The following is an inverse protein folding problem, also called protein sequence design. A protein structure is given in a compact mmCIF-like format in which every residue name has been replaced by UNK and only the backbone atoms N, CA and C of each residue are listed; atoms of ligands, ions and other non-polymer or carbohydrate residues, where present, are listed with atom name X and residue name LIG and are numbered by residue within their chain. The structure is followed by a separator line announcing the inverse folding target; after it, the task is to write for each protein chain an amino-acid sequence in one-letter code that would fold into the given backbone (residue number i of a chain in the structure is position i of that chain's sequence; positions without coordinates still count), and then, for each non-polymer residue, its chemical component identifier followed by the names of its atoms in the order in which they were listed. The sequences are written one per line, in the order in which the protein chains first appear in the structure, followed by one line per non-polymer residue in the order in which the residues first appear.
data_IF_832854100154
#
_entry.id   IF_832854100154
#
_cell.length_a   1.000
_cell.length_b   1.000
_cell.length_c   1.000
_cell.angle_alpha   90.00
_cell.angle_beta   90.00
_cell.angle_gamma   90.00
#
_symmetry.space_group_name_H-M   'P 1'
#
loop_
_entity.id
_entity.type
_entity.pdbx_description
1 polymer ?
#
# COMPACT_ATOMS: atom_id res chain seq x y z
N UNK A 1 5.41 -14.35 0.59
CA UNK A 1 4.54 -13.10 0.60
C UNK A 1 3.27 -13.47 1.73
N UNK A 2 2.67 -14.29 1.24
CA UNK A 2 1.38 -14.76 2.45
C UNK A 2 2.15 -14.94 3.90
N UNK A 3 2.78 -15.97 3.87
CA UNK A 3 3.64 -16.05 5.23
C UNK A 3 3.88 -15.19 5.93
N UNK A 4 4.73 -14.04 5.30
CA UNK A 4 5.48 -13.00 5.86
C UNK A 4 4.68 -12.23 6.35
N UNK A 5 3.21 -12.03 5.63
CA UNK A 5 2.03 -10.80 5.97
C UNK A 5 1.44 -11.56 6.87
N UNK A 6 1.11 -12.91 7.31
CA UNK A 6 0.66 -13.62 8.43
C UNK A 6 1.22 -13.31 9.58
N UNK A 7 2.82 -13.94 9.65
CA UNK A 7 3.83 -13.57 10.47
C UNK A 7 3.47 -11.70 11.40
N UNK A 8 3.47 -10.87 10.26
CA UNK A 8 3.47 -9.54 10.87
C UNK A 8 2.46 -9.36 11.14
N UNK A 9 0.93 -9.99 10.78
CA UNK A 9 -0.05 -9.46 11.57
C UNK A 9 -0.87 -10.29 13.15
N UNK A 10 0.20 -11.21 13.03
CA UNK A 10 0.38 -12.40 14.00
C UNK A 10 -0.89 -13.00 14.17
N UNK A 11 -0.52 -13.97 15.60
CA UNK A 11 -1.53 -14.84 15.62
C UNK A 11 -3.18 -14.32 16.36
N UNK A 12 -3.11 -12.98 16.51
CA UNK A 12 -4.18 -12.30 17.08
C UNK A 12 -4.83 -11.09 16.04
N UNK A 13 -5.20 -11.20 14.69
CA UNK A 13 -5.77 -10.21 14.11
C UNK A 13 -6.97 -10.06 14.21
N UNK A 14 -7.52 -10.03 15.57
CA UNK A 14 -8.72 -9.66 16.41
C UNK A 14 -8.47 -8.03 17.15
N UNK A 15 -7.03 -7.79 17.24
CA UNK A 15 -6.18 -6.54 17.38
C UNK A 15 -6.24 -5.93 16.33
N UNK A 16 -6.01 -6.15 15.12
CA UNK A 16 -6.42 -5.00 13.40
C UNK A 16 -7.97 -4.61 13.41
N UNK A 17 -8.08 -4.27 14.24
CA UNK A 17 -10.21 -3.97 14.31
C UNK A 17 -9.92 -2.99 13.11
N UNK A 18 -9.41 -2.48 12.30
CA UNK A 18 -9.65 -1.29 11.30
C UNK A 18 -8.42 -1.72 10.25
N UNK A 19 -9.00 -1.06 8.58
CA UNK A 19 -7.64 -1.37 8.05
C UNK A 19 -6.31 -0.23 8.58
N UNK A 20 -6.89 0.69 8.33
CA UNK A 20 -6.11 1.57 9.06
C UNK A 20 -4.79 1.40 9.91
N UNK A 21 -4.97 0.09 11.06
CA UNK A 21 -4.43 -0.25 11.57
C UNK A 21 -3.08 -1.07 11.04
N UNK A 22 -3.76 -2.04 10.08
CA UNK A 22 -3.22 -3.34 9.41
C UNK A 22 -2.16 -2.07 8.52
N UNK A 23 -2.43 -1.36 7.88
CA UNK A 23 -1.66 -0.43 7.08
C UNK A 23 -0.49 0.22 7.46
N UNK A 24 -0.79 0.82 8.79
CA UNK A 24 0.21 1.07 9.50
C UNK A 24 0.74 0.18 9.85
N UNK A 25 0.83 -0.88 10.91
CA UNK A 25 1.76 -1.95 11.04
C UNK A 25 2.37 -2.37 9.95
N UNK A 26 1.73 -2.69 8.53
CA UNK A 26 2.64 -2.97 7.15
C UNK A 26 3.28 -2.04 6.73
N UNK A 27 3.12 -0.48 7.14
CA UNK A 27 4.11 0.59 6.35
C UNK A 27 3.54 1.15 5.53
N UNK A 28 2.57 0.89 4.85
CA UNK A 28 2.26 1.16 3.57
C UNK A 28 1.61 2.49 3.11
N UNK A 29 0.92 3.24 4.55
CA UNK A 29 0.13 4.14 4.34
C UNK A 29 1.03 5.22 4.55
N UNK A 30 0.87 6.47 3.45
CA UNK A 30 1.50 7.25 3.93
C UNK A 30 1.39 8.53 5.07
N UNK A 31 2.36 9.16 5.43
CA UNK A 31 2.46 9.86 6.75
C UNK A 31 2.53 11.66 6.28
N UNK A 32 1.38 12.04 6.44
CA UNK A 32 1.62 13.88 6.25
C UNK A 32 2.73 14.33 6.86
N UNK A 33 3.81 14.66 5.93
CA UNK A 33 4.98 15.45 6.25
C UNK A 33 4.96 17.09 6.53
N UNK A 34 3.40 17.71 6.40
CA UNK A 34 3.57 19.16 6.91
C UNK A 34 1.92 19.15 6.83
N UNK A 35 1.45 20.28 7.55
CA UNK A 35 0.13 20.62 8.05
C UNK A 35 -0.26 22.19 7.10
N UNK A 36 0.29 22.46 5.93
CA UNK A 36 0.33 23.37 5.04
C UNK A 36 -0.75 23.07 3.85
N UNK A 37 -0.99 23.68 2.73
CA UNK A 37 -1.41 24.32 1.48
C UNK A 37 -1.16 23.15 0.88
N UNK A 38 0.15 22.75 0.46
CA UNK A 38 0.40 21.58 -0.03
C UNK A 38 1.12 20.36 1.41
N UNK A 39 0.12 19.15 1.13
CA UNK A 39 0.43 17.81 2.01
C UNK A 39 1.62 17.31 1.45
N UNK A 40 3.03 17.22 1.66
CA UNK A 40 3.68 16.50 1.35
C UNK A 40 3.69 14.75 2.24
N UNK A 41 3.57 14.01 1.57
CA UNK A 41 3.42 12.65 2.25
C UNK A 41 4.71 12.08 2.18
N UNK A 42 5.47 11.52 3.46
CA UNK A 42 6.55 10.63 3.53
C UNK A 42 5.94 9.34 3.62
N UNK A 43 7.08 8.85 3.54
CA UNK A 43 6.65 6.88 3.72
C UNK A 43 7.25 6.19 4.83
N UNK A 44 6.20 5.76 5.44
CA UNK A 44 6.09 5.40 6.63
C UNK A 44 7.19 4.30 7.21
N UNK A 45 8.28 4.66 8.22
CA UNK A 45 9.26 3.73 7.71
C UNK A 45 9.21 3.44 9.72
N UNK A 46 7.83 3.49 10.01
CA UNK A 46 7.55 2.41 11.59
C UNK A 46 6.67 1.67 11.47
N UNK A 47 6.65 1.01 9.74
CA UNK A 47 6.01 -0.44 10.10
C UNK A 47 6.79 -1.93 9.25
N UNK A 48 6.72 -2.81 8.97
CA UNK A 48 7.02 -4.23 9.03
C UNK A 48 7.52 -3.51 7.53
N UNK A 49 9.42 -3.23 7.10
CA UNK A 49 9.13 -3.33 6.05
C UNK A 49 9.45 -4.85 4.91
N UNK A 50 9.51 -5.70 5.18
CA UNK A 50 9.34 -7.07 5.25
C UNK A 50 7.87 -7.13 4.66
N UNK A 51 6.79 -6.75 5.28
CA UNK A 51 5.08 -6.40 5.11
C UNK A 51 5.13 -5.82 3.62
N UNK A 52 5.77 -4.41 3.88
CA UNK A 52 5.79 -3.39 2.40
C UNK A 52 6.04 -4.89 1.31
N UNK A 53 7.45 -4.81 1.31
CA UNK A 53 8.13 -5.34 0.46
C UNK A 53 6.88 -6.98 0.12
N UNK A 54 6.27 -7.47 0.72
CA UNK A 54 5.56 -8.77 0.20
C UNK A 54 4.14 -7.69 -0.61
N UNK A 55 3.82 -6.59 -0.15
CA UNK A 55 2.37 -6.24 -0.71
C UNK A 55 2.93 -5.61 -1.94
N UNK A 56 4.39 -4.45 -1.98
CA UNK A 56 5.04 -4.59 -3.58
C UNK A 56 5.25 -5.70 -4.45
N UNK A 57 5.58 -7.25 -3.98
CA UNK A 57 5.45 -8.03 -4.88
C UNK A 57 4.77 -8.47 -5.24
N UNK A 58 3.33 -8.47 -4.27
CA UNK A 58 2.24 -9.22 -5.04
C UNK A 58 1.32 -7.91 -6.02
N UNK A 59 1.79 -6.57 -5.71
CA UNK A 59 1.49 -5.85 -6.75
C UNK A 59 2.06 -6.33 -8.09
N UNK A 60 3.27 -6.39 -8.18
CA UNK A 60 4.07 -6.80 -9.34
C UNK A 60 3.65 -8.02 -9.85
N UNK A 61 3.64 -9.18 -9.21
CA UNK A 61 3.11 -10.50 -9.79
C UNK A 61 1.79 -9.81 -9.88
N UNK A 62 0.51 -9.03 -9.67
CA UNK A 62 -0.60 -9.20 -10.08
C UNK A 62 -1.05 -8.01 -11.12
N UNK A 63 0.22 -7.33 -11.15
CA UNK A 63 -0.02 -6.34 -12.89
C UNK A 63 0.64 -7.13 -14.16
N UNK A 64 1.54 -8.25 -13.85
CA UNK A 64 1.97 -9.08 -14.88
C UNK A 64 1.05 -10.39 -15.21
N UNK A 65 -0.16 -10.85 -14.25
CA UNK A 65 -0.88 -11.57 -14.44
C UNK A 65 -2.51 -11.51 -14.22
N UNK A 66 -2.64 -10.74 -13.80
CA UNK A 66 -4.37 -10.44 -13.79
C UNK A 66 -4.95 -9.62 -14.37
N UNK A 67 -5.73 -10.15 -15.67
CA UNK A 67 -6.20 -8.76 -16.81
C UNK A 67 -7.14 -7.49 -15.63
N UNK A 68 -7.62 -7.92 -14.47
CA UNK A 68 -8.12 -6.62 -13.82
C UNK A 68 -7.61 -6.13 -13.29
N UNK A 69 -6.59 -5.93 -12.94
CA UNK A 69 -5.47 -5.15 -11.77
C UNK A 69 -4.79 -4.40 -13.46
N UNK A 70 -4.15 -5.34 -14.82
CA UNK A 70 -4.18 -4.38 -16.00
C UNK A 70 -5.11 -3.36 -16.16
N UNK A 71 -6.05 -3.53 -16.12
CA UNK A 71 -7.50 -2.19 -16.93
C UNK A 71 -7.65 -1.58 -15.69
N UNK A 72 -7.33 -1.60 -14.43
CA UNK A 72 -7.42 -0.63 -13.52
C UNK A 72 -6.65 0.53 -13.62
N UNK A 73 -5.05 0.28 -13.74
CA UNK A 73 -3.93 0.64 -14.28
C UNK A 73 -3.57 1.57 -15.54
N UNK A 74 -4.07 1.09 -16.25
CA UNK A 74 -4.35 1.61 -18.08
C UNK A 74 -5.22 2.82 -17.35
N UNK A 75 -6.85 2.17 -16.53
CA UNK A 75 -7.74 3.90 -16.42
C UNK A 75 -6.87 4.77 -15.59
N UNK A 76 -6.34 4.14 -14.86
CA UNK A 76 -5.58 5.23 -13.48
C UNK A 76 -4.68 6.22 -14.40
N UNK A 77 -3.76 5.43 -15.38
CA UNK A 77 -2.71 6.19 -15.91
C UNK A 77 -3.20 7.40 -16.91
N UNK A 78 -4.24 7.22 -17.49
CA UNK A 78 -5.24 8.06 -17.98
C UNK A 78 -5.80 9.27 -17.34
N UNK A 79 -6.15 8.66 -16.42
CA UNK A 79 -6.61 10.35 -15.11
C UNK A 79 -5.31 10.65 -14.96
N UNK A 80 -4.27 10.19 -14.46
CA UNK A 80 -2.99 11.18 -13.76
C UNK A 80 -2.56 11.62 -15.43
N UNK A 81 -2.65 11.22 -16.61
CA UNK A 81 -2.56 12.05 -17.67
C UNK A 81 -3.19 13.13 -18.10
N UNK A 82 -4.68 13.13 -17.25
CA UNK A 82 -5.32 13.97 -17.51
C UNK A 82 -5.08 15.55 -16.95
N UNK A 83 -4.53 14.47 -15.57
CA UNK A 83 -4.17 16.06 -14.37
C UNK A 83 -3.51 16.19 -14.43
N UNK A 84 -2.00 16.00 -15.44
CA UNK A 84 -0.81 16.57 -16.27
C UNK A 84 -0.91 18.22 -16.94
N UNK A 85 -2.58 17.99 -17.48
CA UNK A 85 -2.58 19.06 -18.59
C UNK A 85 -3.11 20.27 -17.86
#
# INVERSE_FOLDING_TARGET
MAATLLVTAGDNANRLRKESSFTALCGVNPIPASSGKTTPHRLNRGGSRSANNAFWTVAMVRMRSDPRTKTMLHEEQQMGDQLRK
#
